data_IF_021522872866
#
_entry.id   IF_021522872866
#
_cell.length_a   1.000
_cell.length_b   1.000
_cell.length_c   1.000
_cell.angle_alpha   90.00
_cell.angle_beta   90.00
_cell.angle_gamma   90.00
#
_symmetry.space_group_name_H-M   'P 1'
#
loop_
_entity.id
_entity.type
_entity.pdbx_description
1 polymer ?
#
# COMPACT_ATOMS: atom_id res chain seq x y z
N UNK A 1 11.33 1.12 26.49
CA UNK A 1 12.23 1.24 25.32
C UNK A 1 11.22 0.45 24.18
N UNK A 2 10.00 1.53 23.87
CA UNK A 2 8.81 1.26 22.63
C UNK A 2 9.96 1.44 21.31
N UNK A 3 10.37 0.00 21.02
CA UNK A 3 10.48 -0.01 19.61
C UNK A 3 9.10 0.48 18.73
N UNK A 4 9.28 1.36 18.73
CA UNK A 4 8.36 2.85 18.02
C UNK A 4 8.50 2.08 16.20
N UNK A 5 7.26 1.03 15.82
CA UNK A 5 6.91 0.94 14.74
C UNK A 5 7.26 2.04 13.57
N UNK A 6 7.82 2.15 12.44
CA UNK A 6 7.71 3.20 11.33
C UNK A 6 6.00 3.64 11.23
N UNK A 7 5.75 4.88 10.95
CA UNK A 7 4.89 5.79 10.83
C UNK A 7 4.22 4.69 9.66
N UNK A 8 2.63 4.92 9.52
CA UNK A 8 2.21 4.71 7.65
C UNK A 8 2.29 5.51 7.18
N UNK A 9 2.66 5.02 6.13
CA UNK A 9 2.14 5.76 4.50
C UNK A 9 0.97 5.84 4.18
N UNK A 10 0.07 6.84 4.43
CA UNK A 10 -1.00 6.89 4.00
C UNK A 10 -1.10 7.83 2.65
N UNK A 11 -1.90 7.08 2.16
CA UNK A 11 -1.93 7.97 0.18
C UNK A 11 -3.74 7.65 0.01
N UNK A 12 -4.31 8.41 -0.87
CA UNK A 12 -5.18 8.37 -1.72
C UNK A 12 -5.99 7.10 -2.07
N UNK A 13 -5.25 6.05 -2.33
CA UNK A 13 -5.48 4.89 -3.06
C UNK A 13 -5.47 3.91 -1.88
N UNK A 14 -6.59 3.15 -1.01
CA UNK A 14 -6.16 2.26 0.11
C UNK A 14 -5.60 0.96 -0.44
N UNK A 15 -5.84 0.16 -1.55
CA UNK A 15 -5.16 -1.01 -2.33
C UNK A 15 -3.72 -0.35 -2.15
N UNK A 16 -3.24 0.67 -2.48
CA UNK A 16 -1.64 0.82 -2.83
C UNK A 16 -1.11 0.61 -1.89
N UNK A 17 -1.95 1.91 -0.82
CA UNK A 17 -1.44 2.48 0.74
C UNK A 17 -1.62 1.14 1.24
N UNK A 18 -2.21 -0.01 1.62
CA UNK A 18 -2.23 -0.92 1.52
C UNK A 18 -0.61 -1.71 1.65
N UNK A 19 -0.83 -2.25 0.32
CA UNK A 19 0.87 -2.44 -0.21
C UNK A 19 1.91 -2.12 0.28
N UNK A 20 2.11 -0.31 0.43
CA UNK A 20 2.88 0.29 0.82
C UNK A 20 3.29 0.05 2.50
N UNK A 21 2.31 -0.58 3.55
CA UNK A 21 2.98 -0.96 4.61
C UNK A 21 4.48 -1.78 4.67
N UNK A 22 4.53 -2.62 3.46
CA UNK A 22 5.39 -2.98 3.47
C UNK A 22 6.41 -2.20 2.33
N UNK A 23 8.00 -1.63 2.70
CA UNK A 23 8.72 -1.01 1.48
C UNK A 23 10.25 -1.49 1.66
N UNK A 24 10.86 -0.85 0.83
CA UNK A 24 12.30 -1.37 0.66
C UNK A 24 12.52 -2.54 0.65
N UNK A 25 11.52 -3.40 -0.26
CA UNK A 25 11.35 -4.87 -0.67
C UNK A 25 12.44 -5.44 -1.22
N UNK A 26 13.52 -4.76 -1.77
CA UNK A 26 14.79 -5.29 -2.25
C UNK A 26 15.81 -4.78 -1.57
N UNK A 27 15.80 -4.16 -0.30
CA UNK A 27 16.70 -3.72 0.48
C UNK A 27 16.45 -3.93 1.95
N UNK A 28 16.83 -3.25 2.93
CA UNK A 28 16.30 -3.16 4.28
C UNK A 28 14.63 -3.57 4.15
N UNK A 29 14.13 -4.07 4.42
CA UNK A 29 12.20 -3.97 4.74
C UNK A 29 12.26 -3.32 6.02
N UNK A 30 11.05 -2.43 5.20
CA UNK A 30 10.66 -1.98 6.31
C UNK A 30 9.49 -2.01 6.29
N UNK A 31 8.43 -3.31 7.34
CA UNK A 31 7.58 -3.71 7.73
C UNK A 31 6.62 -2.67 8.28
N UNK A 32 5.13 -2.41 8.45
CA UNK A 32 4.80 -1.20 9.20
C UNK A 32 3.41 -2.08 10.00
N UNK A 33 2.70 -3.05 9.41
CA UNK A 33 2.11 -4.03 10.34
C UNK A 33 2.86 -5.36 10.75
N UNK A 34 3.37 -5.52 11.59
CA UNK A 34 4.48 -6.51 11.77
C UNK A 34 3.36 -7.14 13.14
N UNK A 35 2.57 -7.08 13.39
CA UNK A 35 1.72 -7.48 14.43
C UNK A 35 0.13 -7.36 14.19
N UNK A 36 -1.35 -7.96 14.93
CA UNK A 36 -1.90 -7.70 14.74
C UNK A 36 -2.44 -6.45 15.07
N UNK A 37 -2.29 -6.20 16.53
CA UNK A 37 -2.63 -4.88 16.52
C UNK A 37 -2.16 -3.35 15.38
N UNK A 38 -0.77 -3.55 15.30
CA UNK A 38 -0.64 -2.17 13.86
C UNK A 38 -1.47 -2.60 13.05
N UNK A 39 -2.02 -3.95 12.50
CA UNK A 39 -3.02 -3.91 11.56
C UNK A 39 -3.81 -3.27 11.80
N UNK A 40 -4.53 -3.33 13.24
CA UNK A 40 -5.69 -2.58 14.12
C UNK A 40 -5.78 -1.01 13.65
N UNK A 41 -4.70 -0.95 13.86
CA UNK A 41 -4.43 0.97 14.02
C UNK A 41 -4.47 1.26 12.64
N UNK A 42 -4.12 0.71 12.01
CA UNK A 42 -3.64 0.68 10.35
C UNK A 42 -5.29 1.24 9.49
N UNK A 43 -6.52 -0.07 9.91
CA UNK A 43 -7.28 -0.30 9.05
C UNK A 43 -8.27 1.06 9.85
N UNK A 44 -8.00 0.95 10.90
CA UNK A 44 -8.95 2.40 11.89
C UNK A 44 -8.49 3.81 11.26
N UNK A 45 -7.25 3.95 10.66
CA UNK A 45 -6.77 4.82 10.19
C UNK A 45 -7.16 5.28 8.79
N UNK A 46 -7.52 4.12 8.33
CA UNK A 46 -8.36 4.37 6.83
C UNK A 46 -9.77 3.72 6.78
N UNK A 47 -10.69 4.55 8.15
CA UNK A 47 -12.15 4.41 8.25
C UNK A 47 -12.65 2.87 7.93
N UNK A 48 -11.75 1.85 8.67
CA UNK A 48 -11.82 0.02 8.12
C UNK A 48 -11.98 -0.53 9.99
N UNK A 49 -11.98 0.75 10.93
CA UNK A 49 -11.99 0.07 12.04
C UNK A 49 -12.62 -0.98 12.65
N UNK A 50 -12.04 -2.02 13.19
CA UNK A 50 -11.93 -3.38 13.96
C UNK A 50 -11.64 -3.41 15.47
N UNK A 51 -12.70 -4.33 16.34
CA UNK A 51 -11.73 -4.14 17.54
C UNK A 51 -10.56 -4.76 17.90
N UNK A 52 -10.64 -5.86 17.03
CA UNK A 52 -9.37 -7.03 17.38
C UNK A 52 -9.06 -7.57 16.28
N UNK A 53 -7.53 -8.19 16.22
CA UNK A 53 -7.64 -8.82 15.27
C UNK A 53 -6.37 -10.14 15.77
N UNK A 54 -6.93 -11.39 14.99
CA UNK A 54 -5.96 -13.12 15.52
C UNK A 54 -4.71 -12.86 14.40
N UNK A 55 -3.93 -13.72 15.13
CA UNK A 55 -2.61 -13.39 14.24
C UNK A 55 -2.85 -14.45 12.62
N UNK A 56 -3.95 -15.25 12.57
CA UNK A 56 -4.45 -15.95 11.52
C UNK A 56 -4.90 -15.12 10.53
N UNK A 57 -5.61 -13.91 11.15
CA UNK A 57 -5.99 -12.92 10.05
C UNK A 57 -4.93 -11.76 9.82
N UNK A 58 -3.86 -11.52 10.33
CA UNK A 58 -2.72 -11.01 10.08
C UNK A 58 -2.30 -11.86 9.39
N UNK A 59 -2.02 -13.02 8.95
CA UNK A 59 -1.34 -13.95 7.99
C UNK A 59 -2.50 -13.69 6.49
N UNK A 60 -3.72 -13.64 6.82
CA UNK A 60 -4.18 -13.33 5.86
C UNK A 60 -4.51 -11.61 4.59
N UNK A 61 -4.42 -10.92 5.82
CA UNK A 61 -3.78 -9.74 5.55
C UNK A 61 -2.35 -9.83 4.70
N UNK A 62 -1.63 -10.47 5.28
CA UNK A 62 0.14 -10.34 4.56
C UNK A 62 -0.49 -10.56 3.02
N UNK A 63 -0.70 -12.30 2.98
CA UNK A 63 -1.50 -12.66 1.74
C UNK A 63 -1.99 -11.81 0.91
N UNK A 64 -3.04 -11.37 1.40
CA UNK A 64 -3.72 -10.22 0.18
C UNK A 64 -2.99 -9.12 -0.22
N UNK A 65 -1.82 -8.69 0.63
CA UNK A 65 -1.30 -7.27 0.73
C UNK A 65 -0.16 -7.82 -0.53
N UNK A 66 0.47 -8.92 -0.16
CA UNK A 66 1.23 -9.13 -1.65
C UNK A 66 0.87 -9.76 -2.93
N UNK A 67 -0.43 -10.40 -2.74
CA UNK A 67 -1.36 -11.05 -4.12
C UNK A 67 -1.37 -9.83 -4.57
N UNK A 68 -2.01 -8.37 -4.10
CA UNK A 68 -2.19 -6.85 -4.83
C UNK A 68 -0.49 -6.62 -5.08
N UNK A 69 -0.02 -6.25 -4.44
CA UNK A 69 1.01 -6.02 -5.00
C UNK A 69 1.87 -6.59 -6.30
N UNK A 70 1.82 -8.22 -6.71
CA UNK A 70 1.94 -9.02 -7.09
C UNK A 70 1.28 -8.66 -8.39
N UNK A 71 -0.16 -8.52 -8.09
CA UNK A 71 -1.00 -8.16 -9.20
C UNK A 71 -1.02 -7.06 -10.03
N UNK A 72 -0.31 -5.88 -9.34
CA UNK A 72 -0.09 -4.39 -9.69
C UNK A 72 1.08 -4.61 -10.15
N UNK A 73 2.27 -5.11 -9.72
CA UNK A 73 3.87 -5.31 -10.45
C UNK A 73 3.44 -5.64 -11.77
N UNK A 74 2.65 -6.51 -12.46
CA UNK A 74 2.45 -7.08 -13.51
C UNK A 74 1.54 -6.10 -14.45
N UNK A 75 0.85 -5.19 -13.78
CA UNK A 75 0.04 -4.77 -14.46
C UNK A 75 0.51 -3.18 -15.07
N UNK A 76 1.27 -2.97 -13.97
CA UNK A 76 2.44 -1.77 -14.37
C UNK A 76 3.59 -1.63 -15.49
N UNK A 77 3.91 -3.18 -15.28
CA UNK A 77 4.84 -3.61 -16.88
C UNK A 77 4.12 -4.19 -17.74
N UNK A 78 2.51 -4.25 -18.20
CA UNK A 78 2.24 -4.31 -19.33
C UNK A 78 2.34 -6.44 -19.03
N UNK A 79 2.81 -6.85 -18.26
CA UNK A 79 2.56 -8.37 -18.06
C UNK A 79 1.16 -8.76 -17.33
N UNK A 80 0.94 -10.63 -17.87
CA UNK A 80 -0.26 -10.98 -17.22
C UNK A 80 -0.33 -11.07 -15.73
N UNK A 81 -1.35 -11.17 -15.68
CA UNK A 81 -1.62 -11.20 -14.15
C UNK A 81 -1.60 -12.41 -13.40
N UNK A 82 -0.64 -12.34 -12.49
CA UNK A 82 -0.47 -13.89 -11.92
C UNK A 82 -1.85 -14.84 -11.33
N UNK A 83 -2.38 -15.53 -11.63
CA UNK A 83 -3.30 -16.03 -11.82
C UNK A 83 -3.82 -16.86 -9.97
N UNK A 84 -2.73 -17.11 -9.26
CA UNK A 84 -2.85 -17.54 -7.73
C UNK A 84 -3.07 -15.85 -7.09
N UNK A 85 -2.69 -14.60 -7.64
CA UNK A 85 -2.88 -13.41 -6.74
C UNK A 85 -4.52 -12.83 -7.00
N UNK A 86 -4.82 -13.14 -8.56
CA UNK A 86 -6.23 -12.79 -8.57
C UNK A 86 -7.32 -13.79 -8.04
N UNK A 87 -6.83 -15.14 -7.57
CA UNK A 87 -8.12 -15.80 -6.48
C UNK A 87 -7.99 -15.72 -5.33
N UNK A 88 -6.56 -15.12 -4.71
CA UNK A 88 -6.66 -14.22 -3.28
C UNK A 88 -7.59 -12.89 -3.33
N UNK A 89 -7.15 -12.00 -4.26
CA UNK A 89 -7.75 -10.94 -4.29
C UNK A 89 -9.13 -10.87 -4.93
N UNK A 90 -9.81 -12.02 -5.74
CA UNK A 90 -11.47 -12.13 -5.57
C UNK A 90 -11.73 -12.83 -4.83
N UNK A 91 -10.94 -13.47 -3.71
CA UNK A 91 -11.45 -14.75 -2.70
C UNK A 91 -12.16 -13.70 -1.77
N UNK A 92 -11.25 -12.91 -1.15
CA UNK A 92 -11.00 -11.41 0.02
C UNK A 92 -12.49 -10.59 -0.86
N UNK A 93 -12.37 -9.89 -1.70
CA UNK A 93 -13.92 -8.98 -2.57
C UNK A 93 -14.82 -9.68 -2.25
N UNK A 94 -15.36 -11.22 -2.66
CA UNK A 94 -16.69 -11.80 -2.28
C UNK A 94 -16.78 -12.40 -0.98
N UNK A 95 -15.89 -12.57 -0.22
CA UNK A 95 -16.31 -12.82 1.25
C UNK A 95 -16.21 -11.74 2.65
N UNK A 96 -16.02 -10.31 1.83
CA UNK A 96 -16.57 -9.66 2.58
C UNK A 96 -18.05 -9.20 1.98
N UNK A 97 -18.23 -8.30 3.40
CA UNK A 97 -19.61 -7.81 3.48
C UNK A 97 -19.96 -6.76 4.09
N UNK A 98 -19.11 -5.96 3.81
CA UNK A 98 -18.69 -4.19 4.05
C UNK A 98 -19.71 -3.43 3.13
N UNK A 99 -20.71 -2.13 3.53
CA UNK A 99 -21.71 -1.54 2.95
C UNK A 99 -20.95 -0.41 2.95
N UNK A 100 -21.28 0.40 1.96
CA UNK A 100 -20.74 1.75 1.87
C UNK A 100 -21.95 2.36 2.00
N UNK A 101 -21.69 3.47 3.11
CA UNK A 101 -22.87 4.07 3.98
C UNK A 101 -23.00 5.63 3.55
N UNK A 102 -23.74 6.57 3.17
CA UNK A 102 -23.73 8.24 3.15
C UNK A 102 -23.84 8.63 4.38
N UNK A 103 -23.09 9.38 5.22
CA UNK A 103 -23.09 9.86 6.81
C UNK A 103 -24.17 11.46 6.79
N UNK A 104 -24.87 11.57 7.09
CA UNK A 104 -25.72 12.86 7.53
C UNK A 104 -24.51 14.73 6.63
N UNK A 105 -23.32 14.07 6.71
CA UNK A 105 -22.48 15.49 6.77
C UNK A 105 -21.75 14.80 5.03
N UNK A 106 -22.51 14.29 4.45
CA UNK A 106 -22.34 13.90 3.03
C UNK A 106 -21.44 13.19 2.77
N UNK A 107 -20.38 12.79 3.55
CA UNK A 107 -19.47 11.51 3.33
C UNK A 107 -19.46 9.78 3.25
N UNK A 108 -18.59 9.94 2.53
CA UNK A 108 -18.91 8.14 2.39
C UNK A 108 -18.20 7.21 2.89
N UNK A 109 -18.35 6.36 4.42
CA UNK A 109 -18.03 5.17 5.09
C UNK A 109 -18.43 4.41 4.68
N UNK A 110 -17.34 3.26 4.80
CA UNK A 110 -17.84 1.90 5.07
C UNK A 110 -18.23 1.32 6.45
N UNK A 111 -19.40 0.78 6.58
CA UNK A 111 -19.62 -0.20 7.08
C UNK A 111 -19.50 -1.71 7.12
N UNK A 112 -18.57 -2.10 7.74
CA UNK A 112 -18.40 -3.63 8.28
C UNK A 112 -19.91 -4.35 9.27
N UNK A 113 -19.78 -5.49 8.84
CA UNK A 113 -20.80 -5.97 9.50
C UNK A 113 -20.77 -6.61 10.60
N UNK A 114 -19.90 -6.71 10.97
CA UNK A 114 -19.55 -6.38 12.74
C UNK A 114 -18.41 -5.81 12.95
N UNK A 115 -17.72 -5.35 14.35
CA UNK A 115 -16.89 -4.82 14.64
C UNK A 115 -15.27 -5.38 14.71
N UNK A 116 -15.79 -7.01 14.69
CA UNK A 116 -14.65 -7.61 14.80
C UNK A 116 -14.39 -8.95 13.39
N UNK A 117 -14.71 -8.03 12.39
CA UNK A 117 -14.60 -9.03 10.71
C UNK A 117 -13.31 -7.93 9.89
N UNK A 118 -12.55 -8.75 10.45
CA UNK A 118 -11.30 -8.06 9.54
C UNK A 118 -11.48 -8.44 8.11
N UNK A 119 -12.18 -9.68 7.92
CA UNK A 119 -12.53 -10.34 6.05
C UNK A 119 -13.21 -9.13 6.08
N UNK A 120 -13.83 -8.27 6.14
CA UNK A 120 -15.05 -7.46 5.54
C UNK A 120 -13.88 -6.13 5.59
N UNK A 121 -12.99 -5.67 6.35
CA UNK A 121 -11.95 -4.43 5.56
C UNK A 121 -11.21 -5.29 4.64
N UNK A 122 -10.68 -6.28 4.63
CA UNK A 122 -9.95 -7.03 3.83
C UNK A 122 -10.81 -6.91 2.43
N UNK A 123 -12.06 -7.45 2.44
CA UNK A 123 -12.92 -7.60 1.46
C UNK A 123 -13.04 -5.80 0.65
N UNK A 124 -13.23 -4.58 1.46
CA UNK A 124 -12.92 -3.35 1.04
C UNK A 124 -11.50 -3.11 0.01
N UNK A 125 -10.62 -3.02 1.03
CA UNK A 125 -9.05 -3.30 0.41
C UNK A 125 -8.70 -4.13 -1.17
N UNK A 126 -9.33 -5.91 -1.30
CA UNK A 126 -9.71 -6.23 -2.34
C UNK A 126 -10.51 -5.30 -3.71
N UNK A 127 -11.82 -5.56 -3.14
CA UNK A 127 -12.28 -4.18 -3.96
C UNK A 127 -12.00 -3.07 -4.82
N UNK A 128 -10.94 -1.84 -3.67
CA UNK A 128 -10.23 -0.92 -4.44
C UNK A 128 -9.05 -2.11 -4.98
N UNK A 129 -8.36 -2.89 -4.80
CA UNK A 129 -7.44 -3.41 -5.45
C UNK A 129 -8.04 -3.65 -7.47
N UNK A 130 -9.10 -4.32 -7.19
CA UNK A 130 -9.87 -4.61 -8.31
C UNK A 130 -10.19 -3.60 -9.13
N UNK A 131 -10.39 -2.16 -8.26
CA UNK A 131 -11.04 -1.17 -9.22
C UNK A 131 -10.11 -0.75 -9.62
N UNK A 132 -9.01 -0.58 -9.36
CA UNK A 132 -7.48 0.32 -9.79
C UNK A 132 -7.09 -0.39 -11.15
N UNK A 133 -6.89 -1.96 -10.88
CA UNK A 133 -6.23 -2.76 -11.98
C UNK A 133 -7.24 -3.23 -13.02
N UNK A 134 -8.62 -3.06 -13.14
CA UNK A 134 -9.42 -2.99 -13.75
C UNK A 134 -9.39 -1.42 -14.91
N UNK A 135 -8.95 -0.61 -14.39
CA UNK A 135 -8.44 0.45 -14.97
C UNK A 135 -10.04 1.55 -14.55
N UNK A 136 -10.88 1.54 -13.97
CA UNK A 136 -11.89 1.92 -13.11
C UNK A 136 -11.50 3.22 -12.79
N UNK A 137 -10.47 3.79 -12.80
CA UNK A 137 -10.01 4.87 -11.46
C UNK A 137 -9.33 5.32 -12.59
N UNK A 138 -8.95 7.14 -12.49
CA UNK A 138 -8.41 7.42 -13.37
C UNK A 138 -6.76 8.10 -12.37
N UNK A 139 -5.97 6.85 -13.25
CA UNK A 139 -4.71 6.91 -12.47
C UNK A 139 -3.90 6.31 -13.18
N UNK A 140 -2.32 6.18 -12.62
CA UNK A 140 -1.39 4.81 -13.71
C UNK A 140 -0.62 4.07 -12.04
N UNK A 141 -1.09 2.57 -12.97
CA UNK A 141 -0.46 1.90 -11.85
C UNK A 141 1.36 1.97 -12.53
N UNK A 142 2.34 2.35 -11.21
CA UNK A 142 3.55 2.55 -11.08
C UNK A 142 4.39 1.87 -10.37
N UNK A 143 5.74 1.44 -10.16
CA UNK A 143 6.43 0.73 -9.31
C UNK A 143 7.88 1.92 -8.92
N UNK A 144 7.74 2.04 -7.44
CA UNK A 144 8.95 2.97 -7.27
C UNK A 144 10.25 2.79 -7.88
N UNK A 145 11.06 3.94 -8.25
CA UNK A 145 12.24 3.53 -9.17
C UNK A 145 12.93 3.51 -8.63
N UNK A 146 13.13 3.18 -6.86
CA UNK A 146 14.62 3.22 -6.19
C UNK A 146 14.26 1.59 -6.02
N UNK A 147 15.55 1.45 -6.29
CA UNK A 147 16.32 -0.09 -6.71
C UNK A 147 16.08 -0.74 -5.62
N UNK A 148 16.42 -0.22 -3.59
CA UNK A 148 15.48 -1.23 -3.19
C UNK A 148 14.19 -1.05 -2.59
N UNK A 149 13.85 0.02 -3.52
CA UNK A 149 12.29 0.13 -2.68
C UNK A 149 10.84 -1.22 -3.28
N UNK A 150 10.58 -0.58 -5.05
CA UNK A 150 9.94 -1.54 -5.50
C UNK A 150 8.33 -1.75 -5.29
N UNK A 151 7.77 -0.61 -4.36
CA UNK A 151 7.06 -0.56 -3.64
C UNK A 151 5.80 -0.23 -4.75
N UNK A 152 4.90 -1.16 -5.11
CA UNK A 152 3.69 -0.77 -6.20
C UNK A 152 3.23 0.71 -5.41
N UNK A 153 2.36 1.54 -6.65
CA UNK A 153 1.47 2.75 -6.33
C UNK A 153 1.11 3.13 -6.98
N UNK A 154 -0.13 4.15 -6.77
CA UNK A 154 -1.07 4.53 -7.79
C UNK A 154 -1.20 5.86 -8.41
N UNK A 155 0.07 6.39 -9.48
CA UNK A 155 0.18 8.23 -9.59
C UNK A 155 -1.39 8.83 -10.03
N UNK A 156 -1.96 9.52 -9.21
CA UNK A 156 -3.25 10.32 -9.57
C UNK A 156 -2.89 11.92 -9.74
N UNK A 157 -1.39 11.99 -10.10
CA UNK A 157 -0.68 13.43 -10.48
C UNK A 157 -1.86 13.51 -11.61
N UNK A 158 -1.30 14.91 -12.17
CA UNK A 158 -1.86 15.48 -13.28
C UNK A 158 -0.93 14.91 -14.59
N UNK A 159 0.18 14.95 -14.00
CA UNK A 159 1.43 14.38 -15.13
C UNK A 159 1.29 13.20 -15.64
N UNK A 160 1.40 11.85 -14.35
CA UNK A 160 1.32 10.76 -14.68
C UNK A 160 2.66 10.25 -14.52
N UNK A 161 4.08 11.17 -14.09
CA UNK A 161 5.21 11.02 -14.43
C UNK A 161 5.78 10.85 -12.74
N UNK A 162 5.01 10.89 -11.59
CA UNK A 162 6.04 10.30 -10.42
C UNK A 162 6.87 8.61 -10.66
N UNK A 163 8.19 9.40 -10.00
CA UNK A 163 8.73 8.20 -9.97
C UNK A 163 8.57 7.35 -8.49
N UNK A 164 8.42 8.18 -7.65
CA UNK A 164 9.00 7.57 -6.38
C UNK A 164 7.63 7.20 -5.54
N UNK A 165 6.98 6.28 -4.60
CA UNK A 165 5.76 5.78 -4.20
C UNK A 165 5.69 6.60 -2.91
N UNK A 166 6.65 7.29 -2.63
CA UNK A 166 6.83 8.67 -1.53
C UNK A 166 7.82 9.93 -2.08
N UNK A 167 7.05 11.39 -2.13
CA UNK A 167 8.59 12.03 -2.19
C UNK A 167 9.43 12.30 -1.20
N UNK A 168 8.77 12.33 0.19
CA UNK A 168 9.08 12.67 1.07
C UNK A 168 10.38 11.52 1.79
N UNK A 169 10.21 10.47 1.42
CA UNK A 169 11.29 9.37 1.73
C UNK A 169 12.46 8.42 0.60
N UNK A 170 11.25 8.13 -0.14
CA UNK A 170 12.71 7.37 -1.65
C UNK A 170 12.56 8.43 -2.27
N UNK A 171 11.75 9.76 -2.61
CA UNK A 171 12.55 11.04 -3.62
C UNK A 171 13.43 11.31 -3.18
N UNK A 172 13.64 11.77 -1.49
CA UNK A 172 14.69 12.68 -0.74
C UNK A 172 15.69 11.51 -0.77
N UNK A 173 15.54 10.52 -0.53
CA UNK A 173 16.40 9.19 -0.36
C UNK A 173 17.30 9.64 -1.81
N UNK A 174 17.06 9.25 -2.49
CA UNK A 174 17.37 9.71 -4.12
C UNK A 174 18.17 10.74 -4.32
N UNK A 175 17.69 11.71 -3.64
CA UNK A 175 17.90 13.10 -4.34
C UNK A 175 19.37 12.92 -3.25
N UNK A 176 19.50 12.46 -1.78
CA UNK A 176 20.54 12.42 -1.41
C UNK A 176 21.91 12.19 -1.72
N UNK A 177 21.70 10.92 -1.93
CA UNK A 177 22.78 9.59 -2.67
C UNK A 177 23.32 10.49 -4.15
N UNK A 178 22.41 11.24 -5.12
CA UNK A 178 22.94 11.79 -6.45
C UNK A 178 24.06 12.87 -5.50
N UNK A 179 23.75 13.82 -4.88
CA UNK A 179 24.39 14.68 -4.08
C UNK A 179 25.54 14.37 -3.69
N UNK A 180 25.32 12.95 -2.76
CA UNK A 180 26.94 11.96 -2.03
C UNK A 180 27.74 12.01 -3.26
N UNK A 181 27.31 11.12 -4.01
CA UNK A 181 27.93 10.77 -5.52
C UNK A 181 28.56 11.55 -6.17
N UNK A 182 28.08 12.68 -6.53
CA UNK A 182 28.52 14.23 -7.16
C UNK A 182 29.46 14.94 -6.11
N UNK A 183 29.44 14.67 -4.85
CA UNK A 183 30.76 15.38 -4.17
C UNK A 183 32.25 14.33 -4.30
N UNK A 184 31.24 13.06 -3.70
CA UNK A 184 32.63 12.22 -4.48
C UNK A 184 33.31 12.42 -5.94
N UNK A 185 33.19 12.87 -6.68
CA UNK A 185 33.08 13.05 -8.10
C UNK A 185 34.27 13.96 -8.08
N UNK A 186 33.98 15.24 -7.72
CA UNK A 186 34.37 16.19 -7.04
C UNK A 186 34.93 16.43 -5.94
N UNK A 187 36.70 16.21 -6.22
CA UNK A 187 37.52 16.17 -5.05
C UNK A 187 37.73 17.85 -5.08
N UNK A 188 37.47 18.74 -5.69
CA UNK A 188 38.05 20.00 -5.40
C UNK A 188 37.06 21.06 -5.78
N UNK A 189 36.59 21.13 -4.16
CA UNK A 189 35.73 22.21 -3.94
C UNK A 189 36.20 22.19 -2.51
N UNK A 190 37.39 21.97 -1.37
CA UNK A 190 37.92 22.30 0.04
C UNK A 190 39.29 22.92 -0.26
N UNK A 191 39.15 24.08 -0.19
CA UNK A 191 40.22 25.13 -0.13
C UNK A 191 39.77 26.50 0.72
#
# INVERSE_FOLDING_TARGET
MHARFPDFRLGKVLATSFTATLTERCGDAVERIPTPQRLVDWLAVNGLAVDSCTTAQLELAWELRESIHAAVTAAAIQDALPASAVQVINGCSIQGRAAAVLTPESNRQWRLSSASCVEDALGVIAADAISIIAGERDGKLALCASPTCRAAFFDTSQSRTRRWCDMNTCGNRQKKARFNANQRKNPRSAK
#
